data_IF_526899734810
#
_entry.id   IF_526899734810
#
_cell.length_a   1.000
_cell.length_b   1.000
_cell.length_c   1.000
_cell.angle_alpha   90.00
_cell.angle_beta   90.00
_cell.angle_gamma   90.00
#
_symmetry.space_group_name_H-M   'P 1'
#
loop_
_entity.id
_entity.type
_entity.pdbx_description
1 polymer ?
#
# COMPACT_ATOMS: atom_id res chain seq x y z
N UNK A 1 3.12 -6.97 4.70
CA UNK A 1 2.29 -7.78 3.20
C UNK A 1 1.61 -6.22 2.51
N UNK A 2 2.47 -6.27 1.45
CA UNK A 2 2.12 -5.50 0.23
C UNK A 2 0.86 -5.65 -0.98
N UNK A 3 -0.24 -4.59 -1.07
CA UNK A 3 -0.45 -5.18 -2.22
C UNK A 3 -0.77 -3.33 -3.29
N UNK A 4 -0.98 -3.74 -4.28
CA UNK A 4 -0.89 -2.68 -5.45
C UNK A 4 -2.24 -2.47 -6.34
N UNK A 5 -3.06 -1.46 -6.54
CA UNK A 5 -3.97 -1.46 -7.94
C UNK A 5 -2.70 -0.12 -8.55
N UNK A 6 -3.60 -0.62 -9.45
CA UNK A 6 -3.76 -0.17 -10.76
C UNK A 6 -4.16 0.74 -12.33
N UNK A 7 -4.48 1.44 -12.70
CA UNK A 7 -4.99 2.10 -13.93
C UNK A 7 -4.01 2.24 -14.97
N UNK A 8 -4.49 2.79 -16.02
CA UNK A 8 -3.64 3.11 -17.47
C UNK A 8 -2.77 4.28 -17.08
N UNK A 9 -3.32 4.92 -15.67
CA UNK A 9 -2.99 6.54 -15.33
C UNK A 9 -2.41 6.45 -13.70
N UNK A 10 -2.94 5.72 -13.12
CA UNK A 10 -2.82 6.29 -11.55
C UNK A 10 -2.78 4.71 -10.79
N UNK A 11 -1.73 5.10 -9.60
CA UNK A 11 -1.63 4.06 -9.13
C UNK A 11 -1.89 4.05 -7.69
N UNK A 12 -2.14 2.83 -6.59
CA UNK A 12 -2.61 2.81 -4.96
C UNK A 12 -1.81 1.80 -4.74
N UNK A 13 -0.86 2.11 -3.85
CA UNK A 13 -0.16 1.16 -2.97
C UNK A 13 -0.11 0.49 -1.76
N UNK A 14 -0.66 -0.28 -1.14
CA UNK A 14 -0.85 -0.85 0.05
C UNK A 14 0.16 -1.18 0.63
N UNK A 15 0.53 -0.88 2.10
CA UNK A 15 1.40 -1.64 3.17
C UNK A 15 1.36 -2.03 4.47
N UNK A 16 0.93 -2.76 4.74
CA UNK A 16 0.95 -3.37 6.31
C UNK A 16 1.57 -4.27 6.68
N UNK A 17 2.28 -3.61 7.42
CA UNK A 17 3.53 -4.39 8.15
C UNK A 17 3.65 -3.76 9.88
N UNK A 18 4.38 -4.97 10.56
CA UNK A 18 4.15 -4.49 12.25
C UNK A 18 5.49 -3.64 12.63
N UNK A 19 5.89 -2.77 12.87
CA UNK A 19 6.81 -2.13 13.86
C UNK A 19 7.72 -2.64 14.33
N UNK A 20 8.96 -2.32 14.48
CA UNK A 20 10.17 -3.05 15.71
C UNK A 20 9.43 -3.13 17.27
N UNK A 21 8.44 -2.30 17.42
CA UNK A 21 7.77 -2.05 18.65
C UNK A 21 6.34 -2.67 18.93
N UNK A 22 5.96 -3.71 17.62
CA UNK A 22 4.95 -4.36 17.65
C UNK A 22 3.68 -3.65 17.16
N UNK A 23 3.48 -2.49 16.61
CA UNK A 23 2.64 -1.41 16.06
C UNK A 23 2.25 -1.73 15.08
N UNK A 24 1.10 -2.25 14.74
CA UNK A 24 0.97 -2.22 12.92
C UNK A 24 0.63 -1.21 12.57
N UNK A 25 1.36 -0.85 11.55
CA UNK A 25 1.39 0.31 10.27
C UNK A 25 0.47 0.19 8.88
N UNK A 26 -0.57 0.80 8.80
CA UNK A 26 -0.92 0.89 7.69
C UNK A 26 -0.38 2.24 6.41
N UNK A 27 0.54 1.72 5.58
CA UNK A 27 1.39 3.04 4.67
C UNK A 27 0.50 2.76 3.85
N UNK A 28 -0.15 3.67 2.63
CA UNK A 28 -0.78 3.91 1.53
C UNK A 28 -0.03 4.70 1.06
N UNK A 29 0.42 4.55 -0.16
CA UNK A 29 0.88 5.68 -1.28
C UNK A 29 -0.16 5.56 -2.47
N UNK A 30 0.04 6.67 -3.34
CA UNK A 30 -1.29 6.87 -4.59
C UNK A 30 -0.24 7.69 -5.39
N UNK A 31 -0.66 7.70 -6.48
CA UNK A 31 0.20 8.70 -7.30
C UNK A 31 -0.74 8.26 -8.88
N UNK A 32 0.00 9.62 -9.95
CA UNK A 32 0.01 9.55 -10.98
C UNK A 32 1.54 8.54 -12.01
N UNK A 33 1.23 7.68 -12.29
CA UNK A 33 1.76 6.43 -13.18
C UNK A 33 3.33 7.73 -14.17
N UNK A 34 3.97 7.95 -14.12
CA UNK A 34 5.47 8.32 -14.93
C UNK A 34 5.16 9.75 -14.27
N UNK A 35 4.74 10.44 -13.10
CA UNK A 35 4.88 11.67 -12.82
C UNK A 35 5.27 11.30 -11.15
N UNK A 36 5.68 12.72 -10.59
CA UNK A 36 5.99 13.34 -9.03
C UNK A 36 4.45 13.55 -8.48
N UNK A 37 2.81 13.85 -8.90
CA UNK A 37 1.95 13.81 -8.21
C UNK A 37 1.33 12.22 -7.73
N UNK A 38 1.38 12.44 -6.32
CA UNK A 38 0.99 11.76 -5.36
C UNK A 38 0.88 11.88 -3.99
N UNK A 39 0.85 11.08 -2.93
CA UNK A 39 1.03 11.62 -1.63
C UNK A 39 1.06 9.78 -0.87
N UNK A 40 1.50 9.98 0.34
CA UNK A 40 1.78 8.95 0.95
C UNK A 40 0.94 8.97 2.50
N UNK A 41 0.31 8.79 2.83
CA UNK A 41 -0.21 8.47 4.36
C UNK A 41 0.02 7.15 4.92
N UNK A 42 0.44 7.38 6.38
CA UNK A 42 0.92 5.76 7.56
C UNK A 42 -0.42 6.13 8.50
N UNK A 43 -1.28 5.22 8.98
CA UNK A 43 -2.08 5.29 9.43
C UNK A 43 -1.32 3.90 10.93
N UNK A 44 -1.25 4.35 12.12
CA UNK A 44 -1.29 2.81 13.57
C UNK A 44 -2.67 2.49 13.50
N UNK A 45 -2.65 1.22 13.23
CA UNK A 45 -3.38 0.10 13.51
C UNK A 45 -3.35 -0.45 15.40
N UNK A 46 -4.63 -0.58 15.60
CA UNK A 46 -4.75 -0.75 17.53
C UNK A 46 -4.59 -2.30 17.15
N UNK A 47 -4.64 -3.36 16.27
CA UNK A 47 -4.15 -4.52 15.66
C UNK A 47 -4.19 -5.34 14.97
N UNK A 48 -3.60 -6.09 14.15
CA UNK A 48 -3.63 -6.94 12.84
C UNK A 48 -4.82 -6.51 11.99
N UNK A 49 -6.17 -7.23 12.56
CA UNK A 49 -7.44 -7.17 12.20
C UNK A 49 -7.72 -6.04 11.75
N UNK A 50 -7.77 -4.61 13.03
CA UNK A 50 -8.04 -3.55 12.33
C UNK A 50 -7.51 -2.82 11.19
N UNK A 51 -6.07 -3.39 10.57
CA UNK A 51 -5.03 -3.41 9.52
C UNK A 51 -5.29 -3.58 8.52
N UNK A 52 -6.14 -5.29 8.55
CA UNK A 52 -6.86 -5.93 7.69
C UNK A 52 -8.14 -5.29 7.09
N UNK A 53 -8.80 -4.68 7.90
CA UNK A 53 -10.31 -4.30 7.53
C UNK A 53 -9.94 -3.26 6.85
N UNK A 54 -8.87 -2.23 7.35
CA UNK A 54 -8.49 -1.26 6.57
C UNK A 54 -8.17 -1.59 4.71
N UNK A 55 -7.81 -2.47 4.66
CA UNK A 55 -7.25 -3.00 3.42
C UNK A 55 -8.49 -3.80 2.75
N UNK A 56 -9.34 -4.43 3.36
CA UNK A 56 -10.74 -5.13 2.62
C UNK A 56 -11.34 -3.77 2.29
N UNK A 57 -11.29 -2.61 2.94
CA UNK A 57 -11.95 -1.36 2.72
C UNK A 57 -11.43 -0.85 1.12
N UNK A 58 -10.16 -0.49 1.25
CA UNK A 58 -8.90 -0.05 0.02
C UNK A 58 -9.57 -0.78 -1.22
N UNK A 59 -9.71 -2.27 -0.65
CA UNK A 59 -9.81 -3.38 -1.94
C UNK A 59 -11.06 -2.67 -2.66
N UNK A 60 -12.49 -2.61 -1.89
CA UNK A 60 -13.25 -2.63 -2.39
C UNK A 60 -13.44 -1.20 -3.06
N UNK A 61 -13.03 -0.17 -2.34
CA UNK A 61 -12.98 1.23 -2.70
C UNK A 61 -12.66 1.24 -4.14
N UNK A 62 -11.34 0.38 -4.20
CA UNK A 62 -9.97 0.75 -5.84
C UNK A 62 -10.93 -0.66 -6.58
N UNK A 63 -11.20 -1.46 -6.48
CA UNK A 63 -12.11 -1.82 -7.11
C UNK A 63 -13.43 -1.36 -8.07
N UNK A 64 -13.77 -0.68 -6.61
CA UNK A 64 -14.98 -0.18 -7.41
C UNK A 64 -14.91 1.34 -8.33
N UNK A 65 -13.94 1.74 -8.43
CA UNK A 65 -13.58 2.91 -9.00
C UNK A 65 -12.41 2.23 -10.29
N UNK A 66 -12.62 1.03 -10.43
CA UNK A 66 -12.09 0.52 -11.80
C UNK A 66 -10.64 0.25 -11.60
N UNK A 67 -10.30 0.23 -10.55
CA UNK A 67 -8.54 0.34 -10.71
C UNK A 67 -8.57 -1.67 -10.29
N UNK A 68 -7.40 -2.23 -11.33
CA UNK A 68 -7.17 -3.59 -11.19
C UNK A 68 -6.39 -4.33 -10.11
N UNK A 69 -6.38 -4.78 -9.46
CA UNK A 69 -5.42 -5.06 -8.61
C UNK A 69 -4.15 -6.24 -9.46
N UNK A 70 -3.04 -5.41 -9.19
CA UNK A 70 -1.83 -6.14 -9.96
C UNK A 70 -0.60 -6.73 -9.37
N UNK A 71 -0.75 -6.41 -7.95
CA UNK A 71 0.12 -7.08 -6.76
C UNK A 71 -0.41 -7.43 -5.49
N UNK A 72 -0.22 -8.67 -5.13
CA UNK A 72 -0.36 -8.89 -3.69
C UNK A 72 0.53 -10.06 -3.00
N UNK A 73 1.22 -9.40 -2.44
CA UNK A 73 2.74 -10.01 -1.66
C UNK A 73 2.55 -10.04 -0.46
N UNK A 74 3.33 -10.89 0.31
CA UNK A 74 4.11 -10.97 1.74
C UNK A 74 5.49 -10.09 1.44
N UNK A 75 5.74 -9.34 2.79
CA UNK A 75 6.72 -8.62 3.03
C UNK A 75 8.02 -9.80 2.53
N UNK A 76 8.27 -10.64 3.15
CA UNK A 76 9.01 -11.80 3.10
C UNK A 76 9.84 -11.91 1.40
N UNK A 77 8.84 -12.00 0.19
CA UNK A 77 8.82 -12.12 -0.61
C UNK A 77 10.04 -11.28 -1.50
N UNK A 78 10.21 -11.69 -2.96
CA UNK A 78 11.50 -11.22 -3.98
C UNK A 78 10.59 -9.64 -4.30
N UNK A 79 9.23 -10.10 -4.32
CA UNK A 79 8.91 -9.24 -5.10
C UNK A 79 7.82 -7.87 -4.12
N UNK A 80 7.40 -8.59 -3.06
CA UNK A 80 7.06 -7.98 -1.47
C UNK A 80 8.00 -6.68 -1.65
N UNK A 81 9.58 -7.57 -1.49
CA UNK A 81 10.71 -6.32 -1.08
C UNK A 81 10.80 -5.33 -2.09
N UNK A 82 10.84 -6.01 -3.57
CA UNK A 82 11.03 -4.74 -4.20
C UNK A 82 9.88 -3.54 -4.36
N UNK A 83 8.44 -3.79 -4.05
CA UNK A 83 7.35 -3.07 -3.61
C UNK A 83 7.81 -2.34 -2.57
N UNK A 84 8.08 -2.83 -1.37
CA UNK A 84 8.43 -1.98 -0.41
C UNK A 84 9.65 -0.85 -0.43
N UNK A 85 10.66 -1.35 -1.24
CA UNK A 85 11.45 -0.24 -1.58
C UNK A 85 10.94 0.78 -2.53
N UNK A 86 10.21 0.39 -3.28
CA UNK A 86 9.55 1.69 -4.09
C UNK A 86 8.59 2.69 -3.60
N UNK A 87 8.01 2.20 -2.71
CA UNK A 87 7.19 2.81 -1.35
C UNK A 87 8.06 3.82 -0.65
N UNK A 88 9.25 3.51 -0.41
CA UNK A 88 10.16 4.09 0.97
C UNK A 88 11.19 5.23 -0.10
N UNK A 89 10.59 5.03 -1.20
CA UNK A 89 11.38 6.03 -2.31
C UNK A 89 10.50 7.72 -2.16
N UNK A 90 8.96 6.88 -1.68
CA UNK A 90 7.95 8.45 -2.24
C UNK A 90 7.94 8.83 -0.79
N UNK A 91 8.78 8.46 -0.07
CA UNK A 91 8.52 9.23 1.48
C UNK A 91 9.88 9.79 1.96
N UNK A 92 10.14 10.26 0.60
CA UNK A 92 11.40 11.22 1.04
C UNK A 92 10.72 13.18 1.09
N UNK A 93 10.83 13.26 1.50
CA UNK A 93 10.30 15.35 1.49
C UNK A 93 11.33 15.70 0.57
#
# INVERSE_FOLDING_TARGET
MIVRWETDHDYVLVHVHQDMFGDWIFSRAWGQIGTQFGGLKHRLADDHAQAMMWLEDETTIQTSRGFRKVLEADDHTPEGRDAVAQLSLLDTP
#
